data_IF_517341857049
#
_entry.id   IF_517341857049
#
_cell.length_a   1.000
_cell.length_b   1.000
_cell.length_c   1.000
_cell.angle_alpha   90.00
_cell.angle_beta   90.00
_cell.angle_gamma   90.00
#
_symmetry.space_group_name_H-M   'P 1'
#
loop_
_entity.id
_entity.type
_entity.pdbx_description
1 polymer ?
#
# COMPACT_ATOMS: atom_id res chain seq x y z
N UNK A 1 10.95 -41.39 -10.08
CA UNK A 1 11.55 -42.77 -9.82
C UNK A 1 11.07 -43.38 -11.01
N UNK A 2 12.20 -44.33 -11.34
CA UNK A 2 11.81 -44.77 -12.70
C UNK A 2 10.29 -46.27 -12.50
N UNK A 3 9.68 -46.34 -13.64
CA UNK A 3 7.99 -46.83 -13.28
C UNK A 3 8.43 -48.09 -12.92
N UNK A 4 9.98 -48.98 -12.80
CA UNK A 4 9.75 -50.85 -12.45
C UNK A 4 10.04 -50.70 -10.87
N UNK A 5 10.41 -49.62 -10.04
CA UNK A 5 10.50 -49.27 -8.95
C UNK A 5 9.16 -48.33 -8.36
N UNK A 6 8.07 -47.74 -9.35
CA UNK A 6 7.56 -47.15 -8.70
C UNK A 6 6.20 -48.22 -9.01
N UNK A 7 5.97 -49.35 -9.51
CA UNK A 7 5.25 -50.46 -9.71
C UNK A 7 5.48 -51.39 -8.40
N UNK A 8 6.68 -51.37 -8.24
CA UNK A 8 7.62 -52.77 -6.96
C UNK A 8 6.88 -51.79 -5.44
N UNK A 9 7.06 -50.52 -5.39
CA UNK A 9 6.44 -49.81 -3.89
C UNK A 9 5.31 -49.53 -4.39
N UNK A 10 4.48 -49.81 -5.10
CA UNK A 10 3.20 -49.18 -5.10
C UNK A 10 2.17 -49.07 -4.11
N UNK A 11 2.04 -50.29 -3.40
CA UNK A 11 1.04 -50.48 -2.29
C UNK A 11 1.59 -49.73 -1.32
N UNK A 12 2.86 -49.53 -0.92
CA UNK A 12 3.58 -48.85 -0.01
C UNK A 12 3.22 -46.62 -0.13
N UNK A 13 3.65 -46.91 -1.21
CA UNK A 13 3.45 -45.20 -2.08
C UNK A 13 1.66 -44.86 -1.56
N UNK A 14 0.55 -45.74 -1.64
CA UNK A 14 -0.35 -45.58 -1.80
C UNK A 14 -1.22 -45.51 -0.17
N UNK A 15 -0.41 -46.86 0.36
CA UNK A 15 -0.75 -46.11 2.06
C UNK A 15 -0.26 -45.39 2.89
N UNK A 16 0.81 -44.97 2.11
CA UNK A 16 1.74 -43.91 2.74
C UNK A 16 1.40 -42.11 2.30
N UNK A 17 0.80 -42.49 1.53
CA UNK A 17 0.36 -40.85 0.70
C UNK A 17 -1.20 -40.63 0.84
N UNK A 18 -1.30 -39.72 1.55
CA UNK A 18 -3.12 -39.38 1.81
C UNK A 18 -3.82 -39.16 0.53
N UNK A 19 -4.94 -39.94 0.51
CA UNK A 19 -5.68 -39.92 -0.60
C UNK A 19 -5.64 -39.89 -2.09
N UNK A 20 -4.48 -40.88 -1.84
CA UNK A 20 -4.24 -41.66 -3.31
C UNK A 20 -4.68 -42.95 -3.13
N UNK A 21 -4.88 -43.65 -4.91
CA UNK A 21 -5.34 -45.17 -4.62
C UNK A 21 -4.11 -45.97 -5.80
N UNK A 22 -4.31 -47.19 -5.78
CA UNK A 22 -2.83 -47.60 -6.85
C UNK A 22 -2.96 -46.91 -8.37
N UNK A 23 -4.25 -46.51 -9.01
CA UNK A 23 -4.64 -45.61 -10.18
C UNK A 23 -3.82 -45.01 -9.80
N UNK A 24 -4.20 -43.77 -9.14
CA UNK A 24 -3.34 -42.48 -8.77
C UNK A 24 -1.64 -42.50 -8.83
N UNK A 25 -1.22 -43.77 -7.98
CA UNK A 25 0.38 -43.83 -7.78
C UNK A 25 0.75 -44.18 -8.86
N UNK A 26 -0.17 -44.60 -10.19
CA UNK A 26 0.79 -45.01 -11.79
C UNK A 26 0.73 -44.00 -12.58
N UNK A 27 -0.38 -43.20 -11.95
CA UNK A 27 -0.78 -41.48 -12.84
C UNK A 27 0.35 -40.54 -12.49
N UNK A 28 0.88 -40.56 -11.04
CA UNK A 28 1.24 -39.58 -10.58
C UNK A 28 3.03 -39.41 -10.81
N UNK A 29 3.69 -38.83 -10.73
CA UNK A 29 5.21 -38.99 -10.82
C UNK A 29 5.12 -38.86 -8.88
N UNK A 30 6.49 -39.56 -8.55
CA UNK A 30 7.26 -39.70 -8.08
C UNK A 30 8.42 -39.24 -7.52
N UNK A 31 9.20 -38.21 -6.91
CA UNK A 31 10.44 -38.09 -6.81
C UNK A 31 11.51 -39.14 -5.48
N UNK A 32 12.14 -39.11 -5.66
CA UNK A 32 13.38 -39.73 -4.46
C UNK A 32 14.19 -38.98 -3.82
N UNK A 33 13.73 -38.73 -2.51
CA UNK A 33 14.69 -37.49 -2.12
C UNK A 33 15.29 -37.78 -0.78
N UNK A 34 15.99 -36.81 -0.06
CA UNK A 34 17.10 -37.57 0.58
C UNK A 34 16.15 -36.88 2.01
N UNK A 35 15.99 -38.16 2.96
CA UNK A 35 14.61 -38.02 4.37
C UNK A 35 14.86 -36.42 5.28
N UNK A 36 16.34 -36.13 5.62
CA UNK A 36 16.33 -34.75 6.01
C UNK A 36 16.06 -33.49 4.86
N UNK A 37 15.26 -33.72 3.67
CA UNK A 37 14.84 -32.59 3.03
C UNK A 37 13.56 -32.51 3.02
N UNK A 38 12.80 -33.73 3.48
CA UNK A 38 11.61 -34.24 3.46
C UNK A 38 11.00 -34.03 4.71
N UNK A 39 11.40 -33.82 5.67
CA UNK A 39 10.81 -33.52 7.20
C UNK A 39 9.06 -33.09 7.65
N UNK A 40 9.36 -31.84 7.13
CA UNK A 40 7.40 -31.49 6.96
C UNK A 40 6.66 -32.54 6.25
N UNK A 41 7.01 -33.28 5.35
CA UNK A 41 6.14 -34.35 4.70
C UNK A 41 6.18 -35.67 5.40
N UNK A 42 7.16 -36.12 6.09
CA UNK A 42 7.25 -37.41 6.71
C UNK A 42 6.58 -37.52 8.04
N UNK A 43 7.08 -36.33 8.67
CA UNK A 43 6.33 -36.09 10.48
C UNK A 43 4.62 -36.22 10.46
N UNK A 44 4.56 -35.57 8.96
CA UNK A 44 2.86 -35.35 8.72
C UNK A 44 2.07 -36.72 8.47
N UNK A 45 3.21 -38.06 8.52
CA UNK A 45 3.18 -39.16 7.24
C UNK A 45 2.34 -39.34 5.71
N UNK A 46 3.15 -38.16 5.22
CA UNK A 46 2.17 -37.93 3.87
C UNK A 46 3.23 -38.71 3.00
N UNK A 47 4.36 -39.17 3.32
CA UNK A 47 5.08 -39.89 2.24
C UNK A 47 5.45 -40.99 2.82
N UNK A 48 6.07 -41.78 2.17
CA UNK A 48 6.53 -43.38 1.95
C UNK A 48 8.35 -43.16 2.33
N UNK A 49 8.85 -43.70 3.38
CA UNK A 49 10.05 -43.63 3.47
C UNK A 49 10.83 -45.17 3.21
N UNK A 50 11.64 -45.48 2.87
CA UNK A 50 12.77 -46.53 2.38
C UNK A 50 14.10 -46.02 2.49
N UNK A 51 15.07 -46.90 3.36
CA UNK A 51 16.41 -46.87 3.00
C UNK A 51 16.62 -45.52 3.25
N UNK A 52 16.47 -44.49 3.96
CA UNK A 52 17.05 -43.13 4.41
C UNK A 52 16.44 -42.14 3.31
N UNK A 53 15.65 -42.16 2.22
CA UNK A 53 14.78 -41.49 1.36
C UNK A 53 13.25 -41.64 1.27
N UNK A 54 12.82 -40.48 1.52
CA UNK A 54 11.44 -40.02 1.15
C UNK A 54 10.84 -40.21 -0.28
N UNK A 55 9.84 -40.60 -0.78
CA UNK A 55 9.40 -40.80 -1.91
C UNK A 55 8.12 -40.03 -1.95
N UNK A 56 8.17 -38.89 -2.27
CA UNK A 56 7.32 -37.59 -2.67
C UNK A 56 6.82 -37.38 -4.01
N UNK A 57 5.40 -37.58 -3.90
CA UNK A 57 4.51 -37.16 -5.07
C UNK A 57 5.04 -35.87 -5.45
N UNK A 58 4.64 -35.37 -6.87
CA UNK A 58 5.09 -34.12 -7.51
C UNK A 58 3.91 -33.23 -6.93
N UNK A 59 2.72 -33.41 -6.50
CA UNK A 59 1.76 -32.72 -5.79
C UNK A 59 2.72 -31.59 -5.06
N UNK A 60 3.53 -32.64 -3.94
CA UNK A 60 3.99 -31.84 -2.72
C UNK A 60 5.76 -31.66 -2.42
N UNK A 61 6.30 -31.34 -3.84
CA UNK A 61 7.27 -31.21 -4.13
C UNK A 61 7.50 -29.79 -3.57
N UNK A 62 6.68 -28.82 -3.72
CA UNK A 62 6.37 -27.57 -3.75
C UNK A 62 6.49 -27.25 -2.44
N UNK A 63 6.33 -28.05 -1.36
CA UNK A 63 6.58 -28.12 0.77
C UNK A 63 7.90 -28.22 0.37
N UNK A 64 8.67 -29.06 0.03
CA UNK A 64 10.03 -29.17 -0.22
C UNK A 64 11.43 -28.20 -0.37
N UNK A 65 10.62 -27.02 -1.97
CA UNK A 65 11.08 -26.58 -2.44
C UNK A 65 11.21 -24.85 -1.36
N UNK A 66 9.87 -24.76 -1.27
CA UNK A 66 9.56 -23.61 -0.46
C UNK A 66 9.97 -23.50 0.91
N UNK A 67 10.45 -24.75 1.57
CA UNK A 67 10.51 -24.85 2.60
C UNK A 67 12.56 -24.69 2.75
N UNK A 68 12.97 -25.19 1.76
CA UNK A 68 14.40 -24.72 1.69
C UNK A 68 15.10 -23.61 0.82
N UNK A 69 13.81 -23.04 0.30
CA UNK A 69 13.89 -22.01 -0.23
C UNK A 69 14.28 -20.33 1.32
N UNK A 70 12.72 -20.70 1.89
CA UNK A 70 12.79 -19.59 2.89
C UNK A 70 13.57 -19.80 4.14
N UNK A 71 14.42 -21.46 3.73
CA UNK A 71 15.20 -21.48 5.04
C UNK A 71 17.13 -20.83 4.39
N UNK A 72 17.07 -20.71 3.13
CA UNK A 72 18.15 -20.20 2.50
C UNK A 72 18.00 -18.65 2.51
N UNK A 73 16.83 -18.15 2.17
CA UNK A 73 16.87 -16.77 2.56
C UNK A 73 16.65 -15.80 3.47
N UNK A 74 16.24 -17.02 4.68
CA UNK A 74 16.65 -16.43 6.02
C UNK A 74 17.79 -16.14 5.98
N UNK A 75 18.20 -17.45 6.06
CA UNK A 75 20.28 -17.68 6.58
C UNK A 75 20.60 -16.04 5.33
N UNK A 76 20.28 -15.99 4.47
CA UNK A 76 21.01 -15.37 3.29
C UNK A 76 20.93 -13.40 4.17
N UNK A 77 19.91 -13.26 4.62
CA UNK A 77 19.28 -12.57 4.64
C UNK A 77 19.14 -12.14 6.37
N UNK A 78 19.65 -13.01 7.45
CA UNK A 78 20.47 -12.52 8.27
C UNK A 78 22.24 -12.56 8.22
N UNK A 79 22.65 -12.92 7.25
CA UNK A 79 24.31 -12.89 7.02
C UNK A 79 24.41 -11.28 6.25
N UNK A 80 23.38 -10.86 5.72
CA UNK A 80 23.08 -9.40 4.59
C UNK A 80 22.96 -8.17 6.17
N UNK A 81 22.21 -8.41 7.34
CA UNK A 81 22.29 -7.84 8.19
C UNK A 81 23.02 -7.31 9.18
N UNK A 82 23.95 -8.76 9.33
CA UNK A 82 25.46 -8.25 9.91
C UNK A 82 25.99 -7.24 9.10
N UNK A 83 26.08 -7.70 7.78
CA UNK A 83 27.36 -6.89 7.14
C UNK A 83 26.38 -5.37 6.65
N UNK A 84 25.23 -4.66 6.95
CA UNK A 84 24.74 -3.70 6.60
C UNK A 84 25.49 -2.78 7.32
N UNK A 85 26.21 -2.75 8.31
CA UNK A 85 26.53 -1.08 9.02
C UNK A 85 27.83 -1.27 7.91
N UNK A 86 28.95 -1.86 7.62
CA UNK A 86 30.22 -1.12 6.43
C UNK A 86 29.17 -0.88 5.43
N UNK A 87 28.06 -1.53 4.92
CA UNK A 87 27.33 -0.91 3.67
C UNK A 87 26.60 0.62 3.97
N UNK A 88 26.36 0.66 4.90
CA UNK A 88 25.89 1.92 5.47
C UNK A 88 27.01 3.34 5.83
N UNK A 89 28.21 2.84 5.77
CA UNK A 89 29.22 3.71 5.54
C UNK A 89 29.26 4.72 4.23
N UNK A 90 28.76 4.01 3.22
CA UNK A 90 28.77 4.43 1.49
C UNK A 90 27.93 5.48 1.81
N UNK A 91 27.79 6.13 1.70
CA UNK A 91 26.65 7.66 1.44
C UNK A 91 25.88 7.34 0.07
N UNK A 92 26.39 6.78 -0.78
CA UNK A 92 26.18 6.45 -2.31
C UNK A 92 24.80 5.29 -1.92
N UNK A 93 24.81 4.67 -0.87
CA UNK A 93 23.77 3.97 -0.79
C UNK A 93 22.70 4.16 0.48
N UNK A 94 23.01 5.11 1.16
CA UNK A 94 22.00 6.07 1.95
C UNK A 94 20.92 5.72 1.37
N UNK A 95 20.59 6.93 0.21
CA UNK A 95 18.92 6.61 -0.29
C UNK A 95 18.33 5.71 -0.56
N UNK A 96 19.22 4.30 -1.00
CA UNK A 96 18.57 3.64 -1.35
C UNK A 96 17.92 2.88 -0.12
N UNK A 97 19.13 2.02 0.81
CA UNK A 97 18.53 1.84 2.78
C UNK A 97 17.75 2.39 2.83
N UNK A 98 17.73 3.98 3.30
CA UNK A 98 16.36 4.68 3.73
C UNK A 98 15.08 4.93 3.45
N UNK A 99 14.99 4.36 1.80
CA UNK A 99 13.39 5.05 1.16
C UNK A 99 12.97 3.26 0.78
N UNK A 100 14.05 2.00 1.13
CA UNK A 100 13.41 1.17 0.68
C UNK A 100 11.76 0.70 1.03
N UNK A 101 12.07 1.09 2.55
CA UNK A 101 10.50 0.56 3.20
C UNK A 101 9.73 1.65 2.77
N UNK A 102 10.37 2.82 2.25
CA UNK A 102 9.16 4.05 2.10
C UNK A 102 8.71 3.93 0.23
N UNK A 103 9.88 3.27 -0.16
CA UNK A 103 9.51 3.69 -1.58
C UNK A 103 8.27 2.71 -2.28
N UNK A 104 7.05 3.55 -2.93
CA UNK A 104 5.83 3.22 -3.46
C UNK A 104 6.82 2.52 -4.88
N UNK A 105 6.63 1.26 -4.94
CA UNK A 105 6.98 0.56 -6.23
C UNK A 105 5.97 0.56 -7.41
N UNK A 106 4.79 0.91 -7.50
CA UNK A 106 4.17 1.28 -8.11
C UNK A 106 4.56 2.42 -9.50
N UNK A 107 3.67 2.70 -10.00
CA UNK A 107 4.18 3.78 -10.90
C UNK A 107 3.92 5.24 -10.33
N UNK A 108 4.96 6.17 -10.36
CA UNK A 108 5.19 7.72 -10.04
C UNK A 108 4.28 8.61 -11.39
N UNK A 109 2.58 8.53 -10.74
CA UNK A 109 2.36 9.63 -11.92
C UNK A 109 2.35 11.33 -11.52
N UNK A 110 3.25 11.12 -10.39
CA UNK A 110 3.82 12.72 -9.98
C UNK A 110 4.48 13.36 -10.96
N UNK A 111 5.53 12.54 -12.28
CA UNK A 111 5.83 13.52 -13.05
C UNK A 111 5.10 13.72 -14.59
N UNK A 112 3.69 12.92 -14.39
CA UNK A 112 2.59 13.22 -15.54
C UNK A 112 2.47 14.62 -16.16
N UNK A 113 3.03 15.39 -16.95
CA UNK A 113 2.59 17.03 -17.14
C UNK A 113 0.98 16.89 -17.33
N UNK A 114 0.63 17.89 -16.62
CA UNK A 114 -0.72 17.81 -16.25
C UNK A 114 -1.60 18.70 -17.57
N UNK A 115 -2.40 17.90 -18.28
CA UNK A 115 -2.87 17.88 -19.51
C UNK A 115 -4.59 18.63 -19.50
N UNK A 116 -4.72 18.69 -18.34
CA UNK A 116 -6.29 18.94 -18.05
C UNK A 116 -6.65 20.53 -17.49
N UNK A 117 -7.34 21.44 -17.46
CA UNK A 117 -7.01 22.63 -17.22
C UNK A 117 -8.42 22.49 -15.85
N UNK A 118 -8.95 22.64 -14.49
CA UNK A 118 -9.91 22.45 -13.75
C UNK A 118 -9.68 24.08 -13.16
N UNK A 119 -11.63 24.02 -13.50
CA UNK A 119 -11.88 25.39 -13.02
C UNK A 119 -12.58 25.47 -11.06
N UNK A 120 -12.40 26.16 -11.14
CA UNK A 120 -12.58 26.54 -9.78
C UNK A 120 -13.89 26.04 -9.12
N UNK A 121 -14.78 26.58 -9.65
CA UNK A 121 -15.97 25.87 -9.75
C UNK A 121 -16.53 24.39 -9.61
N UNK A 122 -15.71 23.56 -10.32
CA UNK A 122 -15.69 22.15 -10.78
C UNK A 122 -15.04 21.50 -9.24
N UNK A 123 -14.54 22.19 -8.21
CA UNK A 123 -13.56 21.21 -7.43
C UNK A 123 -14.41 20.81 -6.25
N UNK A 124 -16.04 21.48 -6.14
CA UNK A 124 -17.20 20.77 -5.31
C UNK A 124 -17.53 19.89 -5.88
N UNK A 125 -17.98 19.39 -7.20
CA UNK A 125 -18.18 18.49 -7.47
C UNK A 125 -17.22 17.15 -7.80
N UNK A 126 -16.03 17.47 -8.34
CA UNK A 126 -14.77 16.68 -8.26
C UNK A 126 -14.67 15.69 -7.24
N UNK A 127 -14.75 16.32 -5.66
CA UNK A 127 -14.36 16.10 -4.53
C UNK A 127 -15.56 15.00 -4.03
N UNK A 128 -16.34 15.00 -4.80
CA UNK A 128 -17.68 13.94 -4.11
C UNK A 128 -17.37 12.93 -5.29
N UNK A 129 -16.72 13.13 -6.59
CA UNK A 129 -17.00 11.88 -7.57
C UNK A 129 -15.59 11.17 -7.72
N UNK A 130 -14.31 12.20 -7.67
CA UNK A 130 -13.10 11.63 -8.27
C UNK A 130 -11.93 11.70 -7.10
N UNK A 131 -11.92 12.84 -5.87
CA UNK A 131 -11.07 12.56 -5.03
C UNK A 131 -11.55 11.56 -3.90
N UNK A 132 -9.72 11.02 -3.92
CA UNK A 132 -9.48 10.08 -2.81
C UNK A 132 -10.30 10.59 -1.39
N UNK A 133 -10.54 9.22 -0.53
CA UNK A 133 -10.90 10.07 1.04
C UNK A 133 -10.49 10.81 1.79
N UNK A 134 -9.23 10.85 1.56
CA UNK A 134 -8.02 11.59 2.42
C UNK A 134 -8.31 13.18 1.80
N UNK A 135 -8.05 13.35 0.12
CA UNK A 135 -8.45 14.66 0.08
C UNK A 135 -9.90 15.48 -0.20
N UNK A 136 -10.92 14.37 -0.16
CA UNK A 136 -12.74 14.81 0.44
C UNK A 136 -12.41 15.10 1.53
N UNK A 137 -11.95 14.79 2.61
CA UNK A 137 -11.55 15.04 4.06
C UNK A 137 -11.57 16.63 4.27
N UNK A 138 -10.25 16.38 3.79
CA UNK A 138 -9.97 18.17 3.72
C UNK A 138 -10.49 18.97 3.19
N UNK A 139 -11.10 18.58 2.21
CA UNK A 139 -12.30 19.66 1.17
C UNK A 139 -12.96 20.09 2.02
N UNK A 140 -13.80 19.22 2.61
CA UNK A 140 -15.11 19.25 3.45
C UNK A 140 -14.63 20.31 4.87
N UNK A 141 -13.16 19.94 5.58
CA UNK A 141 -13.26 20.40 6.41
C UNK A 141 -12.74 21.76 5.97
N UNK A 142 -12.09 21.86 4.92
CA UNK A 142 -12.02 23.54 4.34
C UNK A 142 -13.13 24.00 4.21
N UNK A 143 -14.20 23.83 3.79
CA UNK A 143 -16.12 24.07 3.51
C UNK A 143 -16.48 24.70 4.72
N UNK A 144 -16.08 23.50 6.13
CA UNK A 144 -17.05 23.54 6.93
C UNK A 144 -16.73 24.56 8.02
N UNK A 145 -15.26 24.41 8.46
CA UNK A 145 -14.62 25.56 9.07
C UNK A 145 -13.82 27.12 8.40
N UNK A 146 -13.86 26.60 7.61
CA UNK A 146 -13.18 28.09 6.48
C UNK A 146 -11.53 28.34 6.85
N UNK A 147 -11.25 27.25 7.25
CA UNK A 147 -9.68 27.36 7.37
C UNK A 147 -9.28 25.71 7.42
N UNK A 148 -7.79 25.89 7.23
CA UNK A 148 -6.62 24.45 7.60
C UNK A 148 -5.78 24.93 8.19
N UNK A 149 -5.18 23.80 9.43
CA UNK A 149 -4.32 23.84 9.90
C UNK A 149 -2.88 23.34 8.74
N UNK A 150 -1.86 23.80 8.99
CA UNK A 150 -0.52 23.45 8.09
C UNK A 150 -0.33 22.21 7.32
N UNK A 151 0.03 21.08 7.77
CA UNK A 151 -0.56 19.98 7.62
C UNK A 151 -1.40 19.25 6.28
N UNK A 152 -2.81 20.35 6.63
CA UNK A 152 -3.74 20.08 5.91
C UNK A 152 -3.76 20.89 4.58
N UNK A 153 -3.12 22.52 4.59
CA UNK A 153 -3.04 23.32 3.69
C UNK A 153 -1.92 22.48 2.67
N UNK A 154 -0.83 22.09 3.00
CA UNK A 154 0.55 21.21 2.07
C UNK A 154 -0.40 20.04 1.46
N UNK A 155 -1.04 18.94 2.34
CA UNK A 155 -1.41 17.76 1.60
C UNK A 155 -2.69 18.44 0.50
N UNK A 156 -3.10 19.36 0.94
CA UNK A 156 -4.76 19.87 0.00
C UNK A 156 -3.82 20.48 -1.47
N UNK A 157 -2.74 21.78 -0.92
CA UNK A 157 -2.52 22.93 -1.58
C UNK A 157 -1.99 22.32 -3.12
N UNK A 158 -1.07 21.19 -2.33
CA UNK A 158 0.16 20.32 -3.31
C UNK A 158 -0.86 19.53 -4.40
N UNK A 159 -1.88 18.96 -3.93
CA UNK A 159 -2.94 17.47 -4.44
C UNK A 159 -3.51 18.90 -5.44
N UNK A 160 -4.38 20.04 -4.75
CA UNK A 160 -4.75 21.22 -6.12
C UNK A 160 -4.17 21.57 -7.34
N UNK A 161 -2.99 21.77 -6.90
CA UNK A 161 -2.17 21.85 -8.24
C UNK A 161 -1.65 20.70 -8.67
N UNK A 162 -1.54 19.42 -8.34
CA UNK A 162 -0.85 18.47 -8.92
C UNK A 162 -2.65 17.80 -9.90
N UNK A 163 -3.36 18.38 -9.79
CA UNK A 163 -4.80 18.09 -10.38
C UNK A 163 -4.65 19.30 -11.93
N UNK A 164 -4.37 20.68 -11.39
CA UNK A 164 -3.87 21.34 -12.36
C UNK A 164 -4.39 22.74 -12.32
N UNK A 165 -4.63 23.18 -11.02
CA UNK A 165 -5.03 24.03 -10.51
C UNK A 165 -3.75 26.03 -10.91
N UNK A 166 -3.64 26.68 -11.26
CA UNK A 166 -2.51 27.50 -11.58
C UNK A 166 -2.92 28.09 -10.40
N UNK A 167 -1.67 28.88 -10.16
CA UNK A 167 -1.13 29.97 -8.96
C UNK A 167 -2.22 30.82 -8.29
N UNK A 168 -2.46 31.60 -9.39
CA UNK A 168 -3.62 32.63 -9.59
C UNK A 168 -5.03 31.82 -9.02
N UNK A 169 -5.27 31.09 -9.61
CA UNK A 169 -6.81 30.38 -8.82
C UNK A 169 -6.82 29.39 -7.67
N UNK A 170 -5.10 28.98 -7.15
CA UNK A 170 -4.96 28.57 -5.64
C UNK A 170 -5.08 29.53 -5.04
N UNK A 171 -4.50 30.70 -5.25
CA UNK A 171 -4.16 32.49 -4.18
C UNK A 171 -5.99 32.66 -4.36
N UNK A 172 -6.71 32.66 -5.44
CA UNK A 172 -8.17 33.23 -5.79
C UNK A 172 -9.28 31.95 -4.58
N UNK A 173 -8.81 30.79 -4.51
CA UNK A 173 -9.23 29.70 -3.70
C UNK A 173 -9.30 29.58 -2.36
N UNK A 174 -8.29 29.51 -1.99
CA UNK A 174 -8.22 30.01 -0.70
C UNK A 174 -8.05 30.99 0.17
N UNK A 175 -7.96 32.46 -0.72
CA UNK A 175 -8.45 34.05 -0.18
C UNK A 175 -9.77 33.86 -0.27
N UNK A 176 -10.78 33.63 -1.14
CA UNK A 176 -11.85 33.81 -1.15
C UNK A 176 -12.41 32.77 0.44
N UNK A 177 -12.27 31.35 0.57
CA UNK A 177 -12.28 30.56 1.52
C UNK A 177 -11.99 30.96 3.31
N UNK A 178 -10.51 31.80 2.90
CA UNK A 178 -10.51 32.04 4.50
C UNK A 178 -11.39 33.69 4.81
N UNK A 179 -11.31 33.97 3.94
CA UNK A 179 -12.00 35.48 4.06
C UNK A 179 -13.45 35.06 4.87
N UNK A 180 -14.38 34.21 4.29
CA UNK A 180 -15.20 33.48 4.82
C UNK A 180 -15.14 33.22 6.41
N UNK A 181 -13.90 32.51 7.04
CA UNK A 181 -13.81 32.02 7.65
C UNK A 181 -13.22 33.56 8.52
N UNK A 182 -13.54 34.65 8.15
CA UNK A 182 -12.48 36.48 9.11
C UNK A 182 -11.22 36.16 9.04
N UNK A 183 -10.45 35.65 7.95
CA UNK A 183 -9.22 36.06 7.81
C UNK A 183 -9.28 37.43 7.33
N UNK A 184 -8.62 37.73 7.87
CA UNK A 184 -8.44 39.54 7.16
C UNK A 184 -7.30 39.49 5.51
N UNK A 185 -8.18 40.75 4.87
CA UNK A 185 -7.29 40.03 3.28
C UNK A 185 -5.94 40.30 3.38
N UNK A 186 -5.11 41.46 4.28
CA UNK A 186 -4.04 41.39 4.60
C UNK A 186 -2.81 40.61 5.47
N UNK A 187 -4.14 40.35 6.30
CA UNK A 187 -3.65 38.81 6.81
C UNK A 187 -3.80 37.96 6.52
N UNK A 188 -4.58 37.94 4.79
CA UNK A 188 -3.63 36.27 3.95
C UNK A 188 -2.52 36.89 3.31
N UNK A 189 -2.57 37.97 2.77
CA UNK A 189 -1.76 38.46 2.06
C UNK A 189 -0.13 38.30 2.46
N UNK A 190 -0.11 38.57 4.03
CA UNK A 190 1.17 39.00 4.73
C UNK A 190 1.29 37.56 4.88
N UNK A 191 0.47 36.66 5.24
CA UNK A 191 0.13 34.83 6.04
C UNK A 191 0.60 34.00 5.42
N UNK A 192 -0.39 33.75 4.35
CA UNK A 192 -0.63 32.67 3.39
C UNK A 192 -0.48 32.58 1.92
N UNK A 193 -0.11 34.06 1.34
CA UNK A 193 0.46 34.01 0.03
C UNK A 193 1.39 33.29 -0.17
N UNK A 194 2.71 33.88 0.39
CA UNK A 194 3.92 33.61 0.16
C UNK A 194 4.13 31.78 0.22
N UNK A 195 3.18 31.62 1.32
CA UNK A 195 3.22 30.00 1.39
C UNK A 195 2.58 29.09 0.06
N UNK A 196 1.80 29.77 -0.42
CA UNK A 196 1.28 29.49 -1.76
C UNK A 196 2.03 29.27 -2.42
N UNK A 197 2.35 30.68 -2.96
CA UNK A 197 3.80 31.21 -4.05
C UNK A 197 5.06 29.84 -3.97
N UNK A 198 5.16 29.84 -2.68
CA UNK A 198 6.74 28.79 -2.44
C UNK A 198 6.09 27.58 -3.01
N UNK A 199 5.23 26.81 -2.94
CA UNK A 199 4.44 25.88 -3.56
C UNK A 199 4.22 25.47 -4.39
N UNK A 200 4.55 26.64 -5.44
CA UNK A 200 4.57 26.41 -6.97
C UNK A 200 5.98 27.61 -7.33
N UNK A 201 7.13 26.91 -6.70
CA UNK A 201 8.11 27.64 -7.02
C UNK A 201 8.64 28.85 -7.20
N UNK A 202 7.58 29.42 -7.04
CA UNK A 202 7.56 31.32 -7.35
C UNK A 202 8.35 31.86 -6.24
N UNK A 203 8.56 31.53 -5.20
CA UNK A 203 9.67 31.91 -3.68
C UNK A 203 10.91 31.31 -3.46
N UNK A 204 11.63 31.79 -2.33
CA UNK A 204 13.04 30.93 -2.13
C UNK A 204 13.71 30.32 -3.12
N UNK A 205 14.04 28.90 -2.79
CA UNK A 205 15.07 28.84 -3.21
C UNK A 205 14.39 27.70 -4.97
N UNK A 206 13.06 28.14 -4.86
CA UNK A 206 12.55 27.79 -6.45
C UNK A 206 11.86 26.42 -6.53
N UNK A 207 11.97 25.34 -5.97
CA UNK A 207 11.79 24.41 -5.81
C UNK A 207 10.74 24.13 -6.10
N UNK A 208 10.18 23.24 -7.29
CA UNK A 208 8.76 22.77 -7.61
C UNK A 208 8.23 21.78 -6.78
N UNK A 209 7.27 22.27 -5.51
CA UNK A 209 6.93 21.44 -4.89
C UNK A 209 6.03 20.15 -5.19
N UNK A 210 6.26 18.75 -5.65
CA UNK A 210 5.80 17.83 -5.84
C UNK A 210 4.12 17.60 -5.03
N UNK A 211 3.21 17.29 -5.65
CA UNK A 211 2.47 16.45 -4.96
C UNK A 211 3.18 15.65 -3.58
N UNK A 212 1.78 15.22 -2.27
CA UNK A 212 2.42 14.29 -1.76
C UNK A 212 1.92 12.81 -2.03
N UNK A 213 3.20 12.21 -1.81
CA UNK A 213 2.52 10.34 -2.56
C UNK A 213 1.80 9.91 -1.09
N UNK A 214 1.02 8.68 -1.70
CA UNK A 214 0.48 8.10 -0.67
C UNK A 214 1.09 7.19 0.69
N UNK A 215 2.35 6.80 0.09
CA UNK A 215 3.54 6.65 1.46
C UNK A 215 4.00 7.80 2.00
N UNK A 216 3.91 9.04 1.56
CA UNK A 216 4.19 10.49 2.21
C UNK A 216 3.37 10.59 3.52
N UNK A 217 2.06 10.40 2.67
CA UNK A 217 0.25 10.49 3.59
C UNK A 217 0.55 9.44 4.91
N UNK A 218 0.99 8.52 4.14
CA UNK A 218 0.77 7.53 5.54
C UNK A 218 1.74 7.33 6.49
N UNK A 219 2.81 7.42 6.31
CA UNK A 219 4.13 7.73 7.18
C UNK A 219 4.85 8.84 7.75
N UNK A 220 4.36 9.49 7.25
CA UNK A 220 5.02 10.95 7.29
C UNK A 220 3.99 12.07 8.35
N UNK A 221 4.55 12.56 9.16
CA UNK A 221 3.67 13.85 9.66
C UNK A 221 1.98 13.26 10.22
N UNK A 222 1.88 12.57 11.26
CA UNK A 222 0.53 11.90 11.48
C UNK A 222 -0.53 13.08 12.15
N UNK A 223 -1.85 13.19 12.27
CA UNK A 223 -2.50 14.01 12.14
C UNK A 223 -3.21 13.79 13.73
N UNK A 224 -2.88 15.27 15.10
CA UNK A 224 -3.36 15.46 16.02
C UNK A 224 -4.82 15.70 15.75
N UNK A 225 -5.80 16.17 17.34
CA UNK A 225 -6.70 16.39 17.38
C UNK A 225 -6.72 17.97 16.79
N UNK A 226 -8.21 18.09 15.94
CA UNK A 226 -8.24 19.75 14.57
C UNK A 226 -7.33 19.51 13.57
N UNK A 227 -6.62 18.37 13.43
CA UNK A 227 -6.05 18.10 12.16
C UNK A 227 -7.25 17.34 11.31
N UNK A 228 -6.97 17.67 9.52
CA UNK A 228 -7.92 16.79 9.03
C UNK A 228 -6.85 16.00 7.76
N UNK A 229 -5.64 16.15 8.18
CA UNK A 229 -4.90 15.55 6.88
C UNK A 229 -4.69 14.24 7.02
N UNK A 230 -3.69 13.65 6.70
CA UNK A 230 -3.28 11.91 6.33
C UNK A 230 -3.99 11.44 5.74
N UNK A 231 -3.98 10.10 5.83
CA UNK A 231 -4.53 8.70 5.46
C UNK A 231 -5.64 8.63 6.00
N UNK A 232 -7.39 8.84 5.54
CA UNK A 232 -8.19 7.96 6.76
C UNK A 232 -8.15 6.76 6.92
N UNK A 233 -7.80 5.70 5.86
CA UNK A 233 -7.69 4.48 6.14
C UNK A 233 -6.47 3.98 7.28
N UNK A 234 -5.67 5.26 7.63
CA UNK A 234 -4.32 4.76 8.61
C UNK A 234 -4.74 5.26 9.68
N UNK A 235 -5.08 6.51 9.57
CA UNK A 235 -5.13 7.63 11.26
C UNK A 235 -6.60 8.18 11.66
N UNK A 236 -7.43 7.33 10.84
CA UNK A 236 -9.26 7.33 11.47
C UNK A 236 -9.33 6.00 12.41
N UNK A 237 -9.85 6.03 13.62
CA UNK A 237 -9.82 5.22 14.29
C UNK A 237 -11.10 4.50 13.84
N UNK A 238 -11.29 3.08 13.71
CA UNK A 238 -12.14 2.16 13.12
C UNK A 238 -13.52 2.23 12.94
N UNK A 239 -14.04 3.03 14.02
CA UNK A 239 -15.43 3.32 14.22
C UNK A 239 -15.88 4.34 13.34
N UNK A 240 -15.01 5.48 13.44
CA UNK A 240 -15.26 7.15 12.69
C UNK A 240 -14.68 6.82 11.44
N UNK A 241 -13.87 5.82 10.98
CA UNK A 241 -14.19 5.32 9.36
C UNK A 241 -15.11 4.57 9.14
N UNK A 242 -15.50 3.63 9.58
CA UNK A 242 -16.86 3.05 9.35
C UNK A 242 -18.21 4.36 8.88
N UNK A 243 -18.43 4.97 10.24
CA UNK A 243 -19.02 5.97 10.04
C UNK A 243 -18.90 7.13 8.83
N UNK A 244 -17.43 7.51 8.68
CA UNK A 244 -17.48 7.98 7.10
C UNK A 244 -17.56 7.57 5.83
N UNK A 245 -17.46 6.33 5.81
CA UNK A 245 -17.80 5.47 4.75
C UNK A 245 -19.30 4.82 4.30
N UNK A 246 -19.94 4.94 5.37
CA UNK A 246 -21.86 5.01 5.69
C UNK A 246 -21.80 6.31 4.81
N UNK A 247 -21.85 7.08 5.53
CA UNK A 247 -21.63 9.03 4.73
C UNK A 247 -21.80 8.69 3.65
N UNK A 248 -20.78 8.15 2.57
CA UNK A 248 -20.32 8.39 1.64
C UNK A 248 -20.98 7.31 0.90
N UNK A 249 -21.94 6.39 1.43
CA UNK A 249 -23.08 5.35 0.90
C UNK A 249 -22.75 3.95 0.70
N UNK A 250 -21.53 3.70 0.98
CA UNK A 250 -20.45 2.46 0.82
C UNK A 250 -22.01 1.50 1.31
N UNK A 251 -21.58 -0.06 0.76
CA UNK A 251 -22.90 -0.68 1.23
C UNK A 251 -22.29 -1.26 2.13
N UNK A 252 -22.26 -1.80 3.05
CA UNK A 252 -22.34 -2.55 4.81
C UNK A 252 -21.24 -3.70 4.39
N UNK A 253 -21.48 -4.88 3.32
CA UNK A 253 -20.31 -5.46 3.25
C UNK A 253 -19.44 -4.94 2.24
N UNK A 254 -19.11 -3.81 1.74
CA UNK A 254 -17.76 -3.37 1.36
C UNK A 254 -17.28 -2.40 2.19
N UNK A 255 -17.87 -2.12 3.16
CA UNK A 255 -17.29 -1.15 4.71
C UNK A 255 -16.34 -2.36 5.53
N UNK A 256 -17.33 -3.99 5.58
CA UNK A 256 -16.28 -4.78 6.06
C UNK A 256 -15.24 -5.46 5.24
N UNK A 257 -15.14 -5.35 3.83
CA UNK A 257 -14.18 -5.66 3.13
C UNK A 257 -12.82 -4.48 3.49
N UNK A 258 -13.22 -3.11 3.28
CA UNK A 258 -12.08 -1.98 3.56
C UNK A 258 -11.93 -2.14 4.60
N UNK A 259 -12.80 -2.50 5.73
CA UNK A 259 -11.88 -2.87 7.51
C UNK A 259 -11.00 -3.97 7.53
N UNK A 260 -11.78 -4.75 6.68
CA UNK A 260 -10.52 -5.88 6.84
C UNK A 260 -8.81 -5.56 6.47
N UNK A 261 -8.83 -5.45 4.85
CA UNK A 261 -7.40 -4.42 4.71
C UNK A 261 -7.08 -3.55 5.44
N UNK A 262 -7.76 -3.06 6.05
CA UNK A 262 -7.31 -1.68 7.54
C UNK A 262 -6.84 -2.56 8.81
N UNK A 263 -6.92 -3.55 8.84
CA UNK A 263 -6.53 -4.57 9.33
C UNK A 263 -5.39 -5.17 9.51
N UNK A 264 -5.22 -5.73 8.07
CA UNK A 264 -4.21 -6.01 7.81
C UNK A 264 -2.99 -4.80 7.30
N UNK A 265 -3.08 -3.93 7.78
CA UNK A 265 -2.09 -2.54 7.47
C UNK A 265 -2.09 -2.33 5.80
N UNK A 266 -3.12 -2.98 5.31
CA UNK A 266 -3.21 -2.73 3.79
C UNK A 266 -4.02 -1.51 2.92
N UNK A 267 -3.43 -0.30 3.92
CA UNK A 267 -4.27 1.18 3.53
C UNK A 267 -4.59 1.48 1.99
N UNK A 268 -3.43 1.27 1.32
CA UNK A 268 -3.50 1.94 -0.10
C UNK A 268 -4.54 1.13 -1.12
N UNK A 269 -4.73 -0.34 -0.66
CA UNK A 269 -5.55 -1.75 -1.18
C UNK A 269 -7.00 -0.79 -0.91
N UNK A 270 -7.03 -0.72 0.34
CA UNK A 270 -8.59 0.22 1.06
C UNK A 270 -8.72 0.82 0.61
N UNK A 271 -8.03 2.05 0.04
CA UNK A 271 -8.65 3.09 -1.00
C UNK A 271 -8.78 2.77 -2.12
N UNK A 272 -8.05 1.80 -2.84
CA UNK A 272 -8.62 0.82 -4.19
C UNK A 272 -9.80 0.31 -3.95
N UNK A 273 -9.99 -0.30 -2.93
CA UNK A 273 -11.24 -0.61 -2.68
C UNK A 273 -12.95 0.16 -2.48
N UNK A 274 -12.40 1.35 -1.59
CA UNK A 274 -13.10 2.28 -1.57
C UNK A 274 -13.65 3.11 -3.04
N UNK A 275 -12.81 2.86 -3.91
CA UNK A 275 -12.48 3.47 -5.14
C UNK A 275 -13.91 3.03 -6.05
N UNK A 276 -13.02 1.63 -5.95
CA UNK A 276 -14.08 0.37 -7.19
C UNK A 276 -15.50 0.68 -6.40
N UNK A 277 -15.88 0.69 -4.78
CA UNK A 277 -17.18 0.39 -4.88
C UNK A 277 -17.79 2.04 -4.79
N UNK A 278 -17.46 3.10 -4.92
CA UNK A 278 -18.24 4.73 -5.22
C UNK A 278 -17.84 4.58 -6.97
N UNK A 279 -17.35 3.77 -8.05
CA UNK A 279 -17.39 3.93 -9.47
C UNK A 279 -17.97 3.10 -9.62
N UNK A 280 -18.61 1.92 -9.25
CA UNK A 280 -19.18 0.87 -9.38
C UNK A 280 -18.31 0.05 -10.85
N UNK A 281 -16.88 -0.19 -10.42
CA UNK A 281 -16.06 -1.44 -11.03
C UNK A 281 -15.48 -2.65 -10.34
#
# INVERSE_FOLDING_TARGET
IGEDLKNELANELSASTPGFSLPKVKEQMFYKVGLADAVDLFRARRVFIKDGFAYVPFKEIDVIVLNNYRTKLSKALALTARSLPSIQSDERLQPLLNHLSHSYVGPDYSIQKNTGKISLEQIDALCVKSFPLCMRQLHRALRDSHHLRHGGRMQYGLFLKGIGLTLEQALEFWKKEFIRGKVDADKFDKGYAYSIRHSYGKEGKRTDYTPYSCMKIIMSNPPSQGDYHGCPFRHSDPELLKQKLQSNKIPPSGITQVLELVKGMHYQLACQKYFELTHDV
#
